data_IF_776355809032
#
_entry.id   IF_776355809032
#
_cell.length_a   1.000
_cell.length_b   1.000
_cell.length_c   1.000
_cell.angle_alpha   90.00
_cell.angle_beta   90.00
_cell.angle_gamma   90.00
#
_symmetry.space_group_name_H-M   'P 1'
#
loop_
_entity.id
_entity.type
_entity.pdbx_description
1 polymer ?
#
# COMPACT_ATOMS: atom_id res chain seq x y z
N UNK A 1 0.87 22.05 6.68
CA UNK A 1 1.29 21.59 7.82
C UNK A 1 -0.12 20.82 8.04
N UNK A 2 -0.74 20.62 7.44
CA UNK A 2 -2.03 19.48 8.35
C UNK A 2 -1.30 17.72 8.50
N UNK A 3 -1.68 17.42 9.74
CA UNK A 3 -0.88 15.88 9.52
C UNK A 3 -2.37 15.24 9.51
N UNK A 4 -2.59 14.35 9.42
CA UNK A 4 -3.64 13.61 8.67
C UNK A 4 -4.04 13.10 10.23
N UNK A 5 -5.82 12.81 9.90
CA UNK A 5 -6.27 12.42 11.68
C UNK A 5 -5.85 10.98 11.59
N UNK A 6 -6.12 10.21 13.01
CA UNK A 6 -5.80 8.88 13.24
C UNK A 6 -6.32 7.83 12.95
N UNK A 7 -7.81 8.29 12.12
CA UNK A 7 -8.61 7.66 11.91
C UNK A 7 -8.32 7.32 10.35
N UNK A 8 -7.41 8.48 9.69
CA UNK A 8 -7.19 8.22 8.28
C UNK A 8 -5.87 7.71 8.03
N UNK A 9 -4.83 7.69 8.95
CA UNK A 9 -3.95 6.91 9.55
C UNK A 9 -4.32 5.10 9.64
N UNK A 10 -5.49 4.98 10.14
CA UNK A 10 -5.50 3.48 10.25
C UNK A 10 -5.86 2.95 9.39
N UNK A 11 -6.58 3.36 8.27
CA UNK A 11 -6.97 3.46 7.44
C UNK A 11 -5.87 2.85 6.56
N UNK A 12 -5.04 3.75 5.84
CA UNK A 12 -4.10 3.92 4.80
C UNK A 12 -3.14 2.56 5.77
N UNK A 13 -3.01 2.16 7.01
CA UNK A 13 -2.36 0.98 7.44
C UNK A 13 -3.05 -0.46 7.20
N UNK A 14 -4.19 -0.44 7.50
CA UNK A 14 -5.13 -1.89 7.47
C UNK A 14 -4.85 -2.25 5.74
N UNK A 15 -5.42 -1.02 4.97
CA UNK A 15 -5.48 -1.02 3.57
C UNK A 15 -4.00 -1.67 2.75
N UNK A 16 -2.70 -1.36 3.47
CA UNK A 16 -1.60 -1.06 2.99
C UNK A 16 -1.21 -2.49 3.05
N UNK A 17 -1.11 -2.85 4.60
CA UNK A 17 -0.78 -4.31 5.47
C UNK A 17 -1.40 -5.29 4.24
N UNK A 18 -3.23 -5.31 4.41
CA UNK A 18 -3.93 -6.11 3.31
C UNK A 18 -3.24 -6.50 2.09
N UNK A 19 -2.81 -5.40 1.38
CA UNK A 19 -2.53 -5.40 -0.17
C UNK A 19 -0.76 -6.28 -0.11
N UNK A 20 -0.28 -6.07 1.11
CA UNK A 20 1.18 -7.08 1.24
C UNK A 20 0.86 -7.89 1.44
N UNK A 21 0.32 -8.14 2.44
CA UNK A 21 -0.24 -9.98 2.71
C UNK A 21 -0.61 -10.73 1.17
N UNK A 22 -1.65 -10.13 0.69
CA UNK A 22 -1.81 -10.37 -0.57
C UNK A 22 -0.96 -11.24 -1.72
N UNK A 23 0.03 -9.96 -1.65
CA UNK A 23 1.23 -9.98 -2.23
C UNK A 23 1.92 -11.78 -2.13
N UNK A 24 2.42 -11.34 -0.42
CA UNK A 24 2.87 -12.18 0.13
C UNK A 24 2.60 -13.69 0.20
N UNK A 25 1.30 -13.53 -0.17
CA UNK A 25 0.29 -15.57 0.15
C UNK A 25 0.19 -15.73 -1.31
N UNK A 26 0.63 -15.17 -2.53
CA UNK A 26 1.11 -15.30 -3.66
C UNK A 26 2.41 -15.98 -3.95
N UNK A 27 3.15 -15.45 -3.13
CA UNK A 27 5.30 -15.44 -2.72
C UNK A 27 5.55 -14.56 -4.02
N UNK A 28 5.05 -13.40 -3.90
CA UNK A 28 5.61 -12.21 -4.49
C UNK A 28 6.48 -10.97 -3.96
N UNK A 29 7.65 -10.58 -3.61
CA UNK A 29 7.74 -9.50 -2.48
C UNK A 29 7.88 -8.22 -4.12
N UNK A 30 7.70 -7.22 -3.22
CA UNK A 30 7.53 -5.85 -3.89
C UNK A 30 8.80 -5.14 -4.26
N UNK A 31 9.83 -5.38 -3.13
CA UNK A 31 11.12 -4.87 -2.88
C UNK A 31 11.51 -3.24 -2.90
N UNK A 32 9.63 -2.94 -2.97
CA UNK A 32 10.50 -0.90 -3.28
C UNK A 32 9.09 -0.36 -2.56
N UNK A 33 8.31 -0.68 -1.45
CA UNK A 33 7.22 -0.07 -0.68
C UNK A 33 7.59 1.03 -0.36
N UNK A 34 7.53 2.13 -0.72
CA UNK A 34 7.23 3.38 -0.32
C UNK A 34 6.02 4.58 -0.40
N UNK A 35 5.75 5.25 -0.08
CA UNK A 35 4.73 6.14 -0.30
C UNK A 35 4.58 6.72 -1.83
N UNK A 36 5.44 7.18 -2.57
CA UNK A 36 5.66 7.00 -3.99
C UNK A 36 4.76 5.74 -5.01
N UNK A 37 4.66 4.76 -4.06
CA UNK A 37 4.05 3.43 -4.86
C UNK A 37 3.03 3.20 -4.77
N UNK A 38 2.63 4.20 -3.26
CA UNK A 38 0.86 3.61 -2.54
C UNK A 38 -0.05 4.91 -3.68
N UNK A 39 -0.83 4.01 -4.14
CA UNK A 39 -1.35 5.17 -5.02
C UNK A 39 -3.43 5.33 -3.89
N UNK A 40 -4.03 6.41 -4.44
CA UNK A 40 -4.90 6.18 -3.91
C UNK A 40 -6.10 6.66 -4.57
N UNK A 41 -7.34 5.47 -4.73
CA UNK A 41 -8.19 6.25 -5.55
C UNK A 41 -9.12 6.91 -5.23
N UNK A 42 -10.08 7.84 -6.41
CA UNK A 42 -11.44 8.51 -6.28
C UNK A 42 -12.16 8.09 -5.08
N UNK A 43 -12.23 6.58 -4.66
CA UNK A 43 -13.03 6.54 -4.20
C UNK A 43 -12.45 6.47 -2.53
N UNK A 44 -11.32 6.62 -2.14
CA UNK A 44 -10.38 7.01 -1.17
C UNK A 44 -9.77 5.11 -0.85
N UNK A 45 -9.75 4.30 -1.56
CA UNK A 45 -9.24 3.36 -1.37
C UNK A 45 -7.82 3.32 -1.53
N UNK A 46 -6.35 2.25 -0.88
CA UNK A 46 -4.86 2.50 -0.95
C UNK A 46 -5.48 1.59 -2.01
N UNK A 47 -4.47 1.61 -2.83
CA UNK A 47 -3.72 0.41 -4.17
C UNK A 47 -2.10 0.50 -4.01
N UNK A 48 -1.56 -0.10 -4.02
CA UNK A 48 -0.15 -0.89 -4.16
C UNK A 48 0.23 -0.61 -5.83
N UNK A 49 1.70 0.09 -6.10
CA UNK A 49 1.68 -0.19 -7.34
C UNK A 49 3.05 0.08 -7.77
N UNK A 50 3.54 -0.06 -8.91
CA UNK A 50 4.86 0.07 -9.74
C UNK A 50 5.92 -1.65 -8.92
N UNK A 51 5.41 -2.67 -9.60
CA UNK A 51 6.03 -3.89 -9.54
C UNK A 51 7.18 -3.99 -10.16
N UNK A 52 8.28 -2.97 -10.78
CA UNK A 52 9.39 -2.90 -11.71
C UNK A 52 10.64 -3.36 -11.40
N UNK A 53 10.81 -4.14 -9.48
CA UNK A 53 11.31 -4.20 -8.89
C UNK A 53 10.97 -5.86 -8.27
N UNK A 54 9.55 -6.21 -8.50
CA UNK A 54 9.02 -7.16 -7.90
C UNK A 54 9.16 -8.76 -8.12
N UNK A 55 9.80 -9.82 -7.31
CA UNK A 55 10.04 -10.59 -7.81
C UNK A 55 9.41 -11.69 -6.91
N UNK A 56 9.41 -13.36 -7.60
CA UNK A 56 8.59 -14.54 -6.54
C UNK A 56 9.80 -14.93 -6.13
#
# INVERSE_FOLDING_TARGET
NEQLDEARVWKILAELTAGVAHMHSRNILHLDLKPANVFITDKGHLKIGDFGLATR
#
